data_IF_178302303333
#
_entry.id   IF_178302303333
#
_cell.length_a   1.000
_cell.length_b   1.000
_cell.length_c   1.000
_cell.angle_alpha   90.00
_cell.angle_beta   90.00
_cell.angle_gamma   90.00
#
_symmetry.space_group_name_H-M   'P 1'
#
loop_
_entity.id
_entity.type
_entity.pdbx_description
1 polymer ?
#
# COMPACT_ATOMS: atom_id res chain seq x y z
N UNK A 1 -0.96 0.61 -6.87
CA UNK A 1 0.04 0.44 -8.13
C UNK A 1 1.50 0.92 -8.03
N UNK A 2 2.57 0.70 -8.12
CA UNK A 2 3.48 1.76 -7.98
C UNK A 2 4.48 1.03 -8.96
N UNK A 3 4.88 2.16 -10.16
CA UNK A 3 5.72 2.06 -11.03
C UNK A 3 7.25 2.91 -10.74
N UNK A 4 8.07 1.88 -10.98
CA UNK A 4 9.37 2.86 -10.72
C UNK A 4 10.25 2.59 -12.01
N UNK A 5 10.75 3.53 -12.45
CA UNK A 5 11.66 3.42 -13.50
C UNK A 5 13.21 4.31 -13.34
N UNK A 6 14.29 3.36 -13.97
CA UNK A 6 15.91 3.91 -14.08
C UNK A 6 15.71 5.25 -14.31
N UNK A 7 16.87 6.07 -14.02
CA UNK A 7 17.15 7.28 -14.19
C UNK A 7 18.63 7.48 -15.06
N UNK A 8 18.69 7.82 -16.40
CA UNK A 8 20.65 7.43 -16.84
C UNK A 8 21.00 6.18 -17.00
N UNK A 9 22.21 5.92 -17.08
CA UNK A 9 22.77 4.57 -16.95
C UNK A 9 22.73 3.94 -15.67
N UNK A 10 22.26 4.37 -14.43
CA UNK A 10 21.94 3.58 -12.89
C UNK A 10 20.77 2.35 -12.97
N UNK A 11 20.85 1.59 -12.87
CA UNK A 11 19.67 0.57 -12.51
C UNK A 11 19.17 0.65 -11.25
N UNK A 12 17.84 0.11 -11.49
CA UNK A 12 17.20 -0.31 -9.80
C UNK A 12 17.24 -1.60 -9.44
N UNK A 13 17.96 -1.26 -8.10
CA UNK A 13 18.54 -1.96 -6.71
C UNK A 13 18.08 -2.33 -5.88
N UNK A 14 17.11 -2.90 -5.33
CA UNK A 14 16.26 -3.19 -4.08
C UNK A 14 16.08 -4.44 -3.41
N UNK A 15 15.35 -4.03 -2.30
CA UNK A 15 14.79 -5.03 -1.78
C UNK A 15 13.39 -5.24 -0.78
N UNK A 16 12.35 -6.04 -1.11
CA UNK A 16 11.28 -6.08 -0.85
C UNK A 16 10.95 -7.07 0.48
N UNK A 17 10.58 -6.92 1.72
CA UNK A 17 10.25 -7.76 2.63
C UNK A 17 8.76 -6.95 3.28
N UNK A 18 8.11 -7.99 3.95
CA UNK A 18 6.85 -7.74 4.55
C UNK A 18 7.47 -7.31 6.39
N UNK A 19 7.10 -6.30 6.55
CA UNK A 19 6.99 -5.93 7.98
C UNK A 19 6.70 -6.85 9.14
N UNK A 20 5.93 -7.74 9.03
CA UNK A 20 5.09 -8.73 9.79
C UNK A 20 6.36 -9.91 9.25
N UNK A 21 7.35 -10.24 8.69
CA UNK A 21 7.80 -11.44 9.04
C UNK A 21 8.47 -12.02 10.51
N UNK A 22 8.73 -12.78 10.74
CA UNK A 22 8.99 -13.34 12.16
C UNK A 22 9.74 -12.62 12.41
N UNK A 23 11.11 -12.88 11.90
CA UNK A 23 12.66 -12.38 12.08
C UNK A 23 12.42 -10.38 12.71
N UNK A 24 11.62 -9.80 12.31
CA UNK A 24 10.91 -7.98 12.79
C UNK A 24 10.05 -8.43 13.99
N UNK A 25 9.52 -9.61 13.93
CA UNK A 25 8.43 -9.64 15.41
C UNK A 25 9.75 -10.44 16.26
N UNK A 26 10.62 -11.17 15.97
CA UNK A 26 11.48 -11.97 17.18
C UNK A 26 12.58 -10.61 17.80
N UNK A 27 13.27 -10.01 16.49
CA UNK A 27 14.19 -8.23 16.84
C UNK A 27 13.36 -7.17 17.73
N UNK A 28 12.05 -7.51 17.79
CA UNK A 28 11.45 -6.72 18.98
C UNK A 28 11.62 -5.30 18.36
N UNK A 29 11.25 -4.80 16.67
CA UNK A 29 11.15 -4.03 16.42
C UNK A 29 10.01 -3.61 16.30
N UNK A 30 9.21 -4.45 17.13
CA UNK A 30 7.39 -4.36 17.13
C UNK A 30 6.74 -4.32 18.80
N UNK A 31 5.98 -3.31 18.83
CA UNK A 31 5.12 -3.35 20.60
C UNK A 31 4.32 -4.92 20.77
N UNK A 32 4.67 -5.65 21.79
CA UNK A 32 4.54 -6.92 21.60
C UNK A 32 2.95 -6.68 21.60
N UNK A 33 2.09 -6.23 21.92
CA UNK A 33 0.93 -5.91 21.27
C UNK A 33 0.39 -6.08 20.02
N UNK A 34 1.48 -5.69 19.18
CA UNK A 34 0.71 -6.06 17.57
C UNK A 34 1.81 -7.74 17.29
N UNK A 35 2.45 -8.24 18.19
CA UNK A 35 2.62 -9.72 17.63
C UNK A 35 1.23 -10.71 18.28
N UNK A 36 1.02 -10.06 19.79
CA UNK A 36 -0.05 -11.37 20.03
C UNK A 36 -1.25 -11.16 19.30
N UNK A 37 -1.77 -9.66 18.58
CA UNK A 37 -3.23 -9.41 17.68
C UNK A 37 -2.93 -10.22 16.66
N UNK A 38 -2.04 -10.19 15.95
CA UNK A 38 -1.84 -11.34 14.81
C UNK A 38 -1.24 -12.98 14.30
N UNK A 39 -1.98 -13.44 13.91
CA UNK A 39 -1.52 -14.65 13.76
C UNK A 39 -1.54 -14.67 12.02
N UNK A 40 -0.07 -14.93 12.01
CA UNK A 40 0.24 -14.12 10.42
C UNK A 40 1.34 -14.93 10.16
N UNK A 41 1.83 -15.54 8.62
CA UNK A 41 2.47 -16.06 8.12
C UNK A 41 2.79 -15.22 6.80
N UNK A 42 3.94 -15.07 6.56
CA UNK A 42 4.63 -14.56 5.07
C UNK A 42 5.15 -15.47 4.33
N UNK A 43 4.76 -15.65 3.07
CA UNK A 43 5.59 -16.02 2.02
C UNK A 43 5.61 -15.51 1.12
N UNK A 44 7.06 -15.97 -0.06
CA UNK A 44 8.13 -15.02 -0.96
C UNK A 44 8.19 -16.23 -1.80
N UNK A 45 8.23 -15.57 -3.17
CA UNK A 45 8.36 -16.53 -4.38
C UNK A 45 9.04 -15.44 -5.72
N UNK A 46 9.69 -15.85 -6.42
CA UNK A 46 10.01 -14.38 -7.63
C UNK A 46 9.05 -13.93 -8.09
N UNK A 47 7.73 -14.07 -7.60
CA UNK A 47 6.58 -13.28 -8.49
C UNK A 47 5.98 -12.23 -7.48
N UNK A 48 6.20 -12.56 -5.78
CA UNK A 48 5.97 -11.47 -4.97
C UNK A 48 5.90 -12.21 -3.33
N UNK A 49 5.27 -11.49 -2.64
CA UNK A 49 5.02 -11.42 -1.20
C UNK A 49 3.87 -11.99 -0.92
N UNK A 50 3.67 -12.71 -0.48
CA UNK A 50 2.16 -13.43 0.22
C UNK A 50 1.92 -12.81 1.82
N UNK A 51 0.90 -12.30 2.65
CA UNK A 51 1.42 -12.60 3.80
C UNK A 51 -0.52 -12.67 4.26
N UNK A 52 -1.09 -13.53 5.32
CA UNK A 52 -1.79 -14.48 5.42
C UNK A 52 -2.08 -14.55 6.85
N UNK A 53 -3.09 -14.15 7.06
CA UNK A 53 -3.40 -14.90 8.99
C UNK A 53 -4.61 -14.64 9.05
N UNK A 54 -5.01 -14.61 10.52
CA UNK A 54 -6.20 -14.34 11.63
C UNK A 54 -5.94 -13.54 12.84
N UNK A 55 -6.72 -12.43 12.45
CA UNK A 55 -6.75 -11.86 13.86
C UNK A 55 -7.39 -12.28 15.20
N UNK A 56 -6.64 -12.51 16.33
CA UNK A 56 -6.51 -13.59 17.21
C UNK A 56 -7.87 -13.25 18.34
N UNK A 57 -8.41 -11.82 18.45
CA UNK A 57 -9.73 -11.44 19.57
C UNK A 57 -10.80 -12.16 18.99
N UNK A 58 -10.85 -11.88 17.50
CA UNK A 58 -12.35 -12.22 16.69
C UNK A 58 -12.16 -12.75 15.48
N UNK A 59 -11.36 -13.59 15.06
CA UNK A 59 -10.98 -14.66 13.76
C UNK A 59 -11.20 -14.26 12.83
N UNK A 60 -11.21 -12.79 12.56
CA UNK A 60 -11.11 -12.17 10.99
C UNK A 60 -9.85 -12.52 10.35
N UNK A 61 -9.93 -13.09 9.29
CA UNK A 61 -9.07 -13.62 8.75
C UNK A 61 -8.40 -12.85 7.01
N UNK A 62 -7.23 -12.55 7.04
CA UNK A 62 -6.49 -11.35 6.19
C UNK A 62 -5.71 -12.08 5.55
N UNK A 63 -5.33 -11.75 3.89
CA UNK A 63 -4.09 -11.62 3.25
C UNK A 63 -4.24 -10.57 2.59
N UNK A 64 -2.42 -10.26 2.33
CA UNK A 64 -2.23 -9.77 1.24
C UNK A 64 -1.25 -10.05 0.07
N UNK A 65 -1.02 -9.66 -0.89
CA UNK A 65 -0.11 -10.28 -1.92
C UNK A 65 0.55 -9.12 -3.00
N UNK A 66 1.65 -8.92 -2.69
CA UNK A 66 2.71 -7.96 -3.48
C UNK A 66 2.83 -8.64 -4.75
N UNK A 67 2.72 -8.35 -5.83
CA UNK A 67 3.39 -9.25 -6.80
C UNK A 67 4.15 -8.06 -7.61
N UNK A 68 5.18 -8.10 -8.32
CA UNK A 68 6.32 -7.83 -9.11
C UNK A 68 6.61 -8.00 -10.37
N UNK A 69 6.92 -7.00 -11.69
CA UNK A 69 7.52 -7.51 -13.03
C UNK A 69 8.33 -6.14 -13.30
N UNK A 70 9.31 -7.09 -13.70
CA UNK A 70 10.15 -5.87 -13.91
C UNK A 70 11.22 -6.73 -14.81
N UNK A 71 11.97 -6.30 -15.44
CA UNK A 71 13.03 -6.60 -16.27
C UNK A 71 14.46 -7.16 -15.53
N UNK A 72 14.67 -6.90 -14.42
CA UNK A 72 15.72 -7.17 -13.59
C UNK A 72 15.94 -9.01 -12.83
N UNK A 73 17.11 -8.87 -12.57
CA UNK A 73 16.85 -10.36 -12.19
C UNK A 73 16.18 -9.91 -10.39
N UNK A 74 15.24 -11.07 -10.24
CA UNK A 74 14.90 -11.04 -8.85
C UNK A 74 15.16 -12.48 -8.24
N UNK A 75 15.78 -12.44 -7.09
CA UNK A 75 15.91 -13.69 -6.11
C UNK A 75 15.16 -13.27 -4.82
N UNK A 76 15.17 -14.40 -4.06
CA UNK A 76 14.26 -14.46 -3.18
C UNK A 76 15.18 -15.78 -2.36
N UNK A 77 15.73 -14.44 -0.84
CA UNK A 77 16.32 -15.37 0.07
C UNK A 77 15.42 -15.06 1.31
N UNK A 78 15.19 -16.17 2.20
CA UNK A 78 13.99 -16.54 3.68
C UNK A 78 12.89 -15.69 2.89
N UNK A 79 12.93 -14.97 3.76
CA UNK A 79 11.08 -14.17 3.40
C UNK A 79 11.48 -12.55 2.33
N UNK A 80 12.66 -12.55 1.74
CA UNK A 80 12.74 -11.23 0.89
C UNK A 80 12.70 -11.54 -0.65
N UNK A 81 12.36 -10.41 -1.27
CA UNK A 81 12.49 -10.28 -2.69
C UNK A 81 13.59 -9.15 -3.25
N UNK A 82 14.77 -9.71 -3.47
CA UNK A 82 15.77 -8.65 -4.04
C UNK A 82 15.90 -8.37 -5.51
N UNK A 83 16.03 -7.62 -6.17
CA UNK A 83 15.64 -6.90 -7.38
C UNK A 83 17.18 -6.63 -7.87
N UNK A 84 17.65 -6.84 -8.93
CA UNK A 84 18.83 -5.97 -9.25
C UNK A 84 19.18 -6.35 -10.52
N UNK A 85 19.68 -5.20 -11.25
CA UNK A 85 19.55 -4.84 -12.71
C UNK A 85 18.85 -4.12 -13.46
N UNK A 86 17.32 -3.27 -13.06
CA UNK A 86 16.26 -3.65 -13.32
C UNK A 86 16.41 -2.13 -13.98
N UNK A 87 15.87 -1.77 -15.26
CA UNK A 87 15.02 -0.78 -16.17
C UNK A 87 14.10 -0.69 -15.36
N UNK A 88 13.22 -0.97 -15.02
CA UNK A 88 11.63 -1.03 -14.58
C UNK A 88 11.66 -2.13 -13.31
N UNK A 89 10.62 -1.60 -12.41
CA UNK A 89 10.18 -2.34 -11.80
C UNK A 89 8.53 -1.65 -11.42
N UNK A 90 7.78 -2.81 -11.24
CA UNK A 90 5.82 -2.20 -11.35
C UNK A 90 5.46 -3.48 -9.86
N UNK A 91 5.15 -2.81 -9.57
CA UNK A 91 4.79 -3.19 -7.44
C UNK A 91 3.03 -3.48 -7.75
N UNK A 92 2.59 -4.43 -7.15
CA UNK A 92 1.23 -4.61 -7.47
C UNK A 92 0.68 -5.10 -5.94
N UNK A 93 0.10 -4.35 -4.86
CA UNK A 93 -0.35 -4.90 -4.02
C UNK A 93 -1.98 -4.66 -4.00
N UNK A 94 -2.57 -6.26 -3.49
CA UNK A 94 -3.59 -6.16 -3.25
C UNK A 94 -3.93 -6.30 -1.73
N UNK A 95 -4.73 -6.37 -0.85
CA UNK A 95 -5.29 -6.56 0.25
C UNK A 95 -6.45 -6.81 0.65
N UNK A 96 -7.23 -8.30 1.23
CA UNK A 96 -8.53 -8.66 1.52
C UNK A 96 -9.03 -8.75 3.35
N UNK A 97 -9.70 -8.81 3.65
CA UNK A 97 -10.39 -9.62 4.50
C UNK A 97 -11.53 -10.39 4.20
N UNK A 98 -11.80 -11.59 5.26
CA UNK A 98 -13.32 -12.21 4.83
C UNK A 98 -14.42 -11.45 5.79
N UNK A 99 -14.47 -10.33 5.90
CA UNK A 99 -15.49 -9.39 6.43
C UNK A 99 -16.70 -9.11 5.53
N UNK A 100 -17.69 -9.35 5.91
CA UNK A 100 -18.55 -9.10 4.80
C UNK A 100 -19.66 -8.57 6.18
N UNK A 101 -20.72 -7.35 5.38
CA UNK A 101 -21.87 -6.60 6.19
C UNK A 101 -22.97 -7.64 6.57
N UNK A 102 -22.80 -8.54 6.96
CA UNK A 102 -24.35 -9.50 7.31
C UNK A 102 -24.25 -9.82 8.71
N UNK A 103 -25.27 -10.02 9.70
CA UNK A 103 -24.94 -9.69 10.81
C UNK A 103 -25.49 -11.36 10.64
N UNK A 104 -26.30 -12.23 9.87
CA UNK A 104 -26.22 -13.44 10.28
C UNK A 104 -25.33 -14.32 9.68
N UNK A 105 -24.27 -14.10 9.26
CA UNK A 105 -22.87 -15.23 8.95
C UNK A 105 -21.62 -14.26 10.18
N UNK A 106 -21.78 -13.48 11.25
CA UNK A 106 -21.40 -13.41 12.21
C UNK A 106 -20.51 -12.49 11.68
N UNK A 107 -20.61 -11.46 10.60
CA UNK A 107 -19.76 -10.56 9.73
C UNK A 107 -19.02 -11.32 9.20
N UNK A 108 -18.81 -12.68 8.76
CA UNK A 108 -17.57 -13.52 7.63
C UNK A 108 -18.60 -13.70 6.47
N UNK A 109 -17.47 -13.90 5.58
CA UNK A 109 -17.57 -14.31 4.23
C UNK A 109 -17.01 -16.00 4.06
N UNK A 110 -17.03 -16.86 3.77
CA UNK A 110 -16.52 -17.81 3.33
C UNK A 110 -15.72 -17.39 1.83
N UNK A 111 -14.39 -17.25 1.80
CA UNK A 111 -13.53 -16.50 1.20
C UNK A 111 -12.04 -17.43 0.73
N UNK A 112 -11.94 -18.15 -0.35
CA UNK A 112 -10.04 -18.11 -0.32
C UNK A 112 -9.80 -16.84 -0.76
N UNK A 113 -9.37 -16.49 0.52
CA UNK A 113 -8.75 -14.93 0.09
C UNK A 113 -6.87 -14.96 -0.76
N UNK A 114 -6.36 -15.60 0.02
CA UNK A 114 -5.13 -16.23 -0.78
C UNK A 114 -5.26 -15.99 -2.41
N UNK A 115 -6.35 -17.04 -2.96
CA UNK A 115 -6.48 -17.20 -4.45
C UNK A 115 -7.43 -15.46 -5.40
N UNK A 116 -8.17 -14.81 -3.95
CA UNK A 116 -8.75 -13.90 -4.19
C UNK A 116 -7.47 -12.58 -4.59
N UNK A 117 -6.74 -12.67 -3.48
CA UNK A 117 -5.76 -11.24 -3.52
C UNK A 117 -4.60 -11.72 -4.90
N UNK A 118 -3.97 -12.78 -4.91
CA UNK A 118 -3.06 -12.94 -6.28
C UNK A 118 -4.05 -13.08 -7.68
N UNK A 119 -5.27 -13.45 -7.75
CA UNK A 119 -6.08 -13.05 -8.86
C UNK A 119 -6.58 -11.70 -8.92
N UNK A 120 -6.42 -10.76 -8.48
CA UNK A 120 -6.67 -9.47 -8.64
C UNK A 120 -5.09 -8.85 -9.07
N UNK A 121 -4.17 -9.10 -8.13
CA UNK A 121 -2.90 -8.89 -8.84
C UNK A 121 -2.29 -9.23 -10.32
N UNK A 122 -2.80 -11.00 -10.36
CA UNK A 122 -2.31 -11.11 -11.92
C UNK A 122 -3.43 -10.60 -13.32
N UNK A 123 -4.63 -10.13 -12.67
CA UNK A 123 -5.10 -9.46 -13.69
C UNK A 123 -4.63 -8.02 -13.52
N UNK A 124 -4.20 -7.62 -12.55
CA UNK A 124 -3.19 -6.06 -12.98
C UNK A 124 -2.27 -6.28 -14.02
N UNK A 125 -1.27 -6.91 -13.51
CA UNK A 125 -0.28 -7.38 -14.08
C UNK A 125 -0.22 -7.66 -15.58
N UNK A 126 -1.42 -8.48 -16.10
CA UNK A 126 -1.90 -8.48 -17.69
C UNK A 126 -2.18 -6.92 -18.34
N UNK A 127 -1.63 -6.60 -17.50
CA UNK A 127 -2.35 -5.08 -18.14
C UNK A 127 -0.71 -3.88 -18.17
N UNK A 128 -0.62 -3.17 -19.00
CA UNK A 128 0.15 -2.03 -18.91
C UNK A 128 0.04 -0.75 -18.15
N UNK A 129 1.13 -0.85 -17.31
CA UNK A 129 1.05 0.52 -16.71
C UNK A 129 0.53 1.61 -16.65
N UNK A 130 0.22 1.94 -17.93
CA UNK A 130 -0.35 3.28 -18.48
C UNK A 130 -1.89 3.04 -18.58
N UNK A 131 -2.37 2.06 -19.24
CA UNK A 131 -3.31 1.70 -19.31
C UNK A 131 -4.33 1.75 -18.06
N UNK A 132 -3.54 1.29 -16.72
CA UNK A 132 -4.03 1.02 -15.29
C UNK A 132 -3.85 2.54 -15.10
N UNK A 133 -3.24 3.50 -15.09
CA UNK A 133 -2.89 5.00 -14.56
C UNK A 133 -4.01 5.60 -15.11
N UNK A 134 -4.39 5.64 -16.72
CA UNK A 134 -5.45 6.05 -17.49
C UNK A 134 -6.95 5.85 -16.69
N UNK A 135 -6.78 4.07 -16.59
CA UNK A 135 -8.52 4.06 -15.98
C UNK A 135 -8.58 4.72 -14.32
N UNK A 136 -7.64 4.64 -13.54
CA UNK A 136 -7.53 5.44 -12.17
C UNK A 136 -7.78 7.14 -12.34
N UNK A 137 -6.88 7.23 -13.55
CA UNK A 137 -6.99 8.94 -13.13
C UNK A 137 -8.49 9.51 -14.10
N UNK A 138 -9.70 8.82 -15.01
CA UNK A 138 -10.64 8.65 -14.96
C UNK A 138 -11.63 8.66 -14.40
N UNK A 139 -11.40 7.66 -13.65
CA UNK A 139 -12.58 7.15 -12.10
C UNK A 139 -12.05 7.99 -11.56
N UNK A 140 -11.01 8.63 -10.77
CA UNK A 140 -11.03 9.39 -9.70
C UNK A 140 -11.02 11.33 -9.94
N UNK A 141 -10.94 11.51 -11.18
CA UNK A 141 -11.30 12.82 -11.55
C UNK A 141 -12.51 12.61 -11.98
N UNK A 142 -13.45 12.07 -12.18
CA UNK A 142 -15.28 11.64 -12.28
C UNK A 142 -15.65 11.69 -10.91
N UNK A 143 -14.99 11.61 -9.62
CA UNK A 143 -15.36 12.29 -8.28
C UNK A 143 -14.65 13.55 -8.00
N UNK A 144 -13.50 13.72 -7.78
CA UNK A 144 -12.77 14.61 -7.31
C UNK A 144 -13.64 16.23 -8.33
N UNK A 145 -13.58 16.06 -9.47
CA UNK A 145 -13.85 17.27 -10.32
C UNK A 145 -15.68 17.65 -10.31
N UNK A 146 -16.25 16.77 -9.34
CA UNK A 146 -17.65 17.67 -8.92
C UNK A 146 -17.75 18.46 -8.17
N UNK A 147 -16.75 18.45 -6.78
CA UNK A 147 -16.39 19.74 -6.32
C UNK A 147 -15.36 20.36 -6.78
N UNK A 148 -15.84 21.79 -6.28
CA UNK A 148 -14.38 22.74 -6.39
C UNK A 148 -15.40 23.81 -4.99
N UNK A 149 -14.06 23.87 -4.55
CA UNK A 149 -14.07 24.94 -3.34
C UNK A 149 -13.26 26.04 -3.52
N UNK A 150 -13.49 26.88 -3.75
CA UNK A 150 -12.46 28.13 -3.83
C UNK A 150 -12.90 29.22 -2.49
N UNK A 151 -12.03 29.48 -1.41
CA UNK A 151 -12.32 30.02 -0.33
C UNK A 151 -11.89 31.59 -0.66
N UNK A 152 -11.28 32.07 -1.34
CA UNK A 152 -10.74 33.17 -1.71
C UNK A 152 -9.26 33.08 -1.25
N UNK A 153 -8.84 34.37 -1.03
CA UNK A 153 -7.26 34.38 -0.37
C UNK A 153 -6.71 34.41 -1.30
N UNK A 154 -5.14 35.41 -0.65
CA UNK A 154 -4.00 35.55 -1.67
C UNK A 154 -3.00 34.22 -1.61
N UNK A 155 -2.19 34.15 -2.96
CA UNK A 155 -1.26 33.49 -2.46
C UNK A 155 0.26 33.58 -1.56
N UNK A 156 -0.23 33.03 -0.70
CA UNK A 156 0.95 32.91 -0.11
C UNK A 156 2.23 32.09 -0.49
N UNK A 157 3.65 32.47 -0.22
CA UNK A 157 4.39 31.80 -0.36
C UNK A 157 4.88 30.59 0.56
N UNK A 158 4.41 30.36 1.73
CA UNK A 158 4.21 29.56 2.58
C UNK A 158 3.92 28.32 2.59
N UNK A 159 4.38 27.59 2.80
CA UNK A 159 3.40 26.12 3.32
C UNK A 159 2.55 25.91 4.37
N UNK A 160 1.32 25.11 4.12
CA UNK A 160 0.74 25.03 5.26
C UNK A 160 1.14 24.86 6.49
N UNK A 161 2.49 24.29 6.80
CA UNK A 161 2.95 23.50 8.01
C UNK A 161 3.46 24.53 8.52
N UNK A 162 4.03 25.83 7.50
CA UNK A 162 4.61 27.25 7.97
C UNK A 162 3.79 28.29 8.46
N UNK A 163 2.46 28.37 7.99
CA UNK A 163 1.41 28.87 8.19
C UNK A 163 0.71 28.32 9.48
N UNK A 164 0.65 27.30 9.68
CA UNK A 164 0.42 26.69 10.61
C UNK A 164 1.43 26.86 12.15
N UNK A 165 2.60 26.83 12.02
CA UNK A 165 3.60 26.67 13.17
C UNK A 165 3.52 28.57 13.12
N UNK A 166 3.28 29.14 12.40
CA UNK A 166 3.14 31.02 12.74
C UNK A 166 2.32 31.43 13.58
N UNK A 167 0.67 30.53 13.09
CA UNK A 167 -0.89 31.10 13.68
C UNK A 167 -0.45 31.64 14.96
N UNK A 168 -1.12 33.03 15.12
CA UNK A 168 -1.16 32.92 16.37
C UNK A 168 -2.69 34.24 16.68
N UNK A 169 -3.39 33.18 17.04
CA UNK A 169 -5.16 33.59 17.50
C UNK A 169 -5.29 34.96 18.05
N UNK A 170 -4.17 35.35 18.78
CA UNK A 170 -4.26 36.26 19.98
C UNK A 170 -4.11 37.50 19.25
N UNK A 171 -2.97 37.42 18.39
CA UNK A 171 -2.85 38.45 17.26
C UNK A 171 -3.56 39.10 16.32
N UNK A 172 -5.19 38.50 16.46
CA UNK A 172 -6.66 38.58 15.41
C UNK A 172 -5.85 38.07 13.65
N UNK A 173 -5.32 37.55 13.86
CA UNK A 173 -4.97 36.39 12.91
C UNK A 173 -6.28 35.64 12.22
N UNK A 174 -7.28 35.50 11.34
CA UNK A 174 -7.86 35.06 10.96
C UNK A 174 -7.53 33.56 9.89
N UNK A 175 -8.03 32.44 10.23
CA UNK A 175 -8.33 31.33 10.13
C UNK A 175 -8.10 31.26 8.72
N UNK A 176 -8.98 31.91 8.01
CA UNK A 176 -8.95 32.41 6.45
C UNK A 176 -7.45 33.11 5.44
N UNK A 177 -6.82 33.53 6.86
CA UNK A 177 -5.51 33.53 6.14
C UNK A 177 -4.02 32.81 6.07
N UNK A 178 -5.03 31.63 6.26
CA UNK A 178 -3.73 30.19 6.05
C UNK A 178 -4.10 29.52 5.23
#
# INVERSE_FOLDING_TARGET
>A
VTHLTKKGNKTLDFTLWNSLTEDLLANGNYSWEYSNYKNGHVTTDANGILLKGTVKDNGLKFASYLGIKTDGKVTVQDETLTVTGASYATLYLSAKTNFAQNPKTNYRKDIDLEKTVKGIVEAAKAKDYETLKKAHIKDYQSLFNRVKLNLGGNKTAQTTKEALQGYNPEKGQKLEEL
#
